data_IF_564273070869
#
_entry.id   IF_564273070869
#
_cell.length_a   1.000
_cell.length_b   1.000
_cell.length_c   1.000
_cell.angle_alpha   90.00
_cell.angle_beta   90.00
_cell.angle_gamma   90.00
#
_symmetry.space_group_name_H-M   'P 1'
#
loop_
_entity.id
_entity.type
_entity.pdbx_description
1 polymer ?
#
# COMPACT_ATOMS: atom_id res chain seq x y z
N UNK A 1 -0.52 -9.08 -23.39
CA UNK A 1 -1.45 -8.77 -24.20
C UNK A 1 -2.93 -9.64 -23.21
N UNK A 2 -2.72 -10.71 -23.14
CA UNK A 2 -4.30 -11.28 -22.62
C UNK A 2 -4.15 -11.54 -21.03
N UNK A 3 -3.30 -11.10 -20.03
CA UNK A 3 -3.18 -10.81 -18.57
C UNK A 3 -3.44 -9.19 -18.50
N UNK A 4 -2.80 -8.39 -19.34
CA UNK A 4 -3.42 -7.14 -18.78
C UNK A 4 -4.76 -6.65 -19.07
N UNK A 5 -5.16 -6.84 -19.95
CA UNK A 5 -6.78 -7.00 -20.63
C UNK A 5 -7.85 -7.23 -19.39
N UNK A 6 -7.43 -8.25 -18.66
CA UNK A 6 -8.09 -8.98 -17.76
C UNK A 6 -8.17 -8.35 -16.34
N UNK A 7 -6.90 -7.61 -15.70
CA UNK A 7 -7.05 -6.71 -14.97
C UNK A 7 -7.61 -5.23 -14.70
N UNK A 8 -6.97 -4.79 -16.27
CA UNK A 8 -8.34 -3.38 -16.57
C UNK A 8 -9.42 -3.77 -16.04
N UNK A 9 -10.20 -4.85 -16.80
CA UNK A 9 -11.79 -5.42 -16.65
C UNK A 9 -11.92 -5.47 -15.21
N UNK A 10 -11.45 -6.36 -14.38
CA UNK A 10 -11.47 -6.12 -13.18
C UNK A 10 -11.43 -4.94 -12.44
N UNK A 11 -10.41 -3.96 -12.50
CA UNK A 11 -10.85 -2.75 -11.68
C UNK A 11 -11.55 -1.55 -12.42
N UNK A 12 -12.32 -1.85 -13.60
CA UNK A 12 -13.64 -1.10 -14.02
C UNK A 12 -14.45 -1.49 -13.73
N UNK A 13 -14.87 -2.69 -13.12
CA UNK A 13 -15.73 -3.55 -12.61
C UNK A 13 -16.00 -3.17 -11.20
N UNK A 14 -14.96 -2.85 -10.62
CA UNK A 14 -14.77 -2.37 -9.07
C UNK A 14 -14.97 -1.29 -8.67
N UNK A 15 -14.68 -0.20 -9.89
CA UNK A 15 -14.98 1.03 -10.04
C UNK A 15 -16.58 1.29 -10.10
N UNK A 16 -17.21 0.32 -10.32
CA UNK A 16 -18.61 0.26 -10.53
C UNK A 16 -19.28 0.04 -9.27
N UNK A 17 -18.58 -0.49 -8.39
CA UNK A 17 -19.19 -1.01 -6.79
C UNK A 17 -19.75 0.38 -6.12
N UNK A 18 -20.91 0.31 -5.38
CA UNK A 18 -20.80 1.40 -4.48
C UNK A 18 -20.36 0.77 -2.94
N UNK A 19 -19.55 2.03 -2.46
CA UNK A 19 -18.60 2.01 -1.11
C UNK A 19 -17.76 0.96 -1.29
N UNK A 20 -16.65 0.29 -2.25
CA UNK A 20 -15.33 -0.42 -2.77
C UNK A 20 -14.10 0.05 -2.10
N UNK A 21 -13.65 -0.34 -1.50
CA UNK A 21 -12.06 0.12 -0.59
C UNK A 21 -10.95 -0.81 -1.25
N UNK A 22 -10.20 -0.18 -2.15
CA UNK A 22 -8.89 -1.14 -3.19
C UNK A 22 -7.92 -1.01 -2.01
N UNK A 23 -7.18 -1.70 -2.05
CA UNK A 23 -5.99 -1.84 -1.46
C UNK A 23 -4.96 -2.48 -2.24
N UNK A 24 -4.12 -1.97 -1.95
CA UNK A 24 -2.59 -2.10 -3.28
C UNK A 24 -1.64 -2.41 -2.25
N UNK A 25 -0.66 -3.39 -2.71
CA UNK A 25 0.84 -3.59 -2.23
C UNK A 25 1.33 -4.08 -3.39
N UNK A 26 2.36 -3.32 -3.54
CA UNK A 26 3.46 -3.48 -4.45
C UNK A 26 4.96 -3.84 -3.81
N UNK A 27 5.10 -4.68 -4.82
CA UNK A 27 6.95 -5.55 -4.45
C UNK A 27 7.88 -4.49 -4.94
N UNK A 28 8.96 -4.28 -4.40
CA UNK A 28 9.72 -3.09 -4.12
C UNK A 28 10.36 -3.12 -5.83
N UNK A 29 10.48 -2.07 -6.37
CA UNK A 29 10.94 -2.09 -7.89
C UNK A 29 9.75 -1.83 -8.93
N UNK A 30 8.17 -1.89 -8.16
CA UNK A 30 7.39 -1.01 -8.80
C UNK A 30 6.91 0.31 -8.72
N UNK A 31 6.98 0.80 -10.19
CA UNK A 31 6.90 2.48 -10.23
C UNK A 31 5.45 3.20 -9.94
N UNK A 32 5.79 4.48 -9.41
CA UNK A 32 4.09 5.49 -9.04
C UNK A 32 3.44 5.32 -10.48
N UNK A 33 4.03 4.89 -12.02
CA UNK A 33 2.92 4.48 -13.27
C UNK A 33 2.16 4.00 -12.60
N UNK A 34 2.38 2.75 -11.82
CA UNK A 34 1.30 2.13 -11.66
C UNK A 34 -0.02 2.33 -10.86
N UNK A 35 0.81 3.06 -9.76
CA UNK A 35 -0.75 4.10 -9.06
C UNK A 35 -1.25 4.99 -9.94
N UNK A 36 -0.87 5.45 -10.88
CA UNK A 36 -2.12 6.49 -12.10
C UNK A 36 -2.24 5.18 -12.80
N UNK A 37 -2.10 4.80 -13.64
CA UNK A 37 -2.81 3.41 -14.23
C UNK A 37 -4.24 2.96 -13.22
N UNK A 38 -3.70 2.70 -12.16
CA UNK A 38 -4.99 2.31 -10.94
C UNK A 38 -6.06 3.67 -11.01
N UNK A 39 -5.65 4.38 -10.88
CA UNK A 39 -6.47 5.81 -10.67
C UNK A 39 -7.29 6.25 -11.91
N UNK A 40 -6.66 6.20 -13.04
CA UNK A 40 -7.39 6.39 -14.69
C UNK A 40 -8.29 5.28 -14.65
N UNK A 41 -8.70 3.61 -14.00
CA UNK A 41 -9.37 2.65 -14.68
C UNK A 41 -10.15 2.83 -13.44
N UNK A 42 -9.71 3.08 -12.08
CA UNK A 42 -10.59 2.47 -10.69
C UNK A 42 -10.87 4.04 -10.33
N UNK A 43 -10.89 4.76 -11.25
CA UNK A 43 -11.21 6.24 -10.53
C UNK A 43 -11.85 6.41 -9.17
N UNK A 44 -10.73 6.51 -7.99
CA UNK A 44 -11.14 6.59 -6.25
C UNK A 44 -11.56 7.85 -6.33
N UNK A 45 -12.60 8.09 -5.51
CA UNK A 45 -12.66 9.45 -5.17
C UNK A 45 -11.48 9.98 -4.27
N UNK A 46 -11.16 8.88 -3.51
CA UNK A 46 -10.27 9.41 -2.36
C UNK A 46 -8.94 8.29 -2.59
N UNK A 47 -8.05 8.90 -2.23
CA UNK A 47 -6.20 8.44 -2.13
C UNK A 47 -5.87 8.56 -1.18
N UNK A 48 -5.37 7.23 -0.05
CA UNK A 48 -4.48 7.41 1.25
C UNK A 48 -3.15 6.80 0.77
N UNK A 49 -2.00 7.21 0.60
CA UNK A 49 -0.92 6.32 0.55
C UNK A 49 -0.50 6.19 2.27
N UNK A 50 0.09 5.04 2.22
CA UNK A 50 1.24 4.44 3.00
C UNK A 50 2.25 5.48 3.88
N UNK A 51 2.88 6.12 2.67
CA UNK A 51 4.04 6.55 3.01
C UNK A 51 3.14 8.37 3.62
N UNK A 52 1.96 8.49 3.35
CA UNK A 52 1.33 9.64 3.93
C UNK A 52 1.38 9.74 5.56
N UNK A 53 0.20 8.68 5.66
CA UNK A 53 0.07 8.44 7.52
C UNK A 53 0.75 7.32 8.16
N UNK A 54 2.41 6.96 7.80
CA UNK A 54 2.93 5.95 8.52
C UNK A 54 3.59 7.26 9.47
N UNK A 55 4.36 6.36 10.87
CA UNK A 55 5.10 6.97 11.33
C UNK A 55 6.42 7.19 10.75
N UNK A 56 7.39 8.16 11.19
CA UNK A 56 8.23 8.96 10.15
C UNK A 56 9.28 7.94 9.89
N UNK A 57 10.50 7.83 9.08
CA UNK A 57 11.61 6.77 8.94
C UNK A 57 12.18 6.04 10.15
N UNK A 58 12.74 7.05 11.00
CA UNK A 58 13.13 7.03 12.14
C UNK A 58 12.61 5.93 13.34
N UNK A 59 11.39 6.39 13.29
CA UNK A 59 10.50 5.66 14.31
C UNK A 59 10.17 3.98 13.96
N UNK A 60 9.43 4.29 12.10
CA UNK A 60 9.36 3.51 11.45
C UNK A 60 11.07 1.87 11.82
N UNK A 61 12.15 2.94 12.06
CA UNK A 61 13.42 2.36 11.57
C UNK A 61 13.08 1.45 12.68
N UNK A 62 13.27 2.20 13.88
CA UNK A 62 13.48 1.47 15.56
C UNK A 62 12.19 0.40 15.60
N UNK A 63 10.78 0.48 15.50
CA UNK A 63 10.03 -0.43 14.86
C UNK A 63 10.58 -1.67 14.72
N UNK A 64 11.27 -1.33 13.72
CA UNK A 64 11.25 -2.75 12.80
C UNK A 64 12.46 -3.52 13.07
N UNK A 65 13.67 -2.59 13.78
CA UNK A 65 14.64 -3.36 14.17
C UNK A 65 14.99 -4.29 14.80
N UNK A 66 13.64 -4.99 16.29
CA UNK A 66 13.96 -6.36 16.25
C UNK A 66 13.50 -7.38 15.19
N UNK A 67 12.87 -6.73 14.47
CA UNK A 67 12.60 -7.91 13.76
C UNK A 67 13.63 -7.78 12.32
N UNK A 68 14.18 -7.20 12.34
CA UNK A 68 15.53 -7.26 11.22
C UNK A 68 16.96 -7.87 11.47
N UNK A 69 17.27 -8.70 10.32
CA UNK A 69 18.51 -9.29 10.76
C UNK A 69 19.57 -9.21 9.66
N UNK A 70 20.78 -9.06 10.33
CA UNK A 70 22.25 -8.95 9.20
C UNK A 70 21.89 -9.59 8.37
N UNK A 71 20.96 -10.90 8.28
CA UNK A 71 21.13 -10.97 7.04
C UNK A 71 19.54 -11.04 6.09
N UNK A 72 19.86 -9.93 4.75
CA UNK A 72 18.43 -9.52 3.95
C UNK A 72 17.39 -10.78 3.97
N UNK A 73 17.81 -12.14 3.51
CA UNK A 73 17.25 -13.21 2.93
C UNK A 73 16.40 -13.90 4.51
N UNK A 74 17.00 -13.39 5.60
CA UNK A 74 16.58 -14.01 6.59
C UNK A 74 16.13 -13.18 7.96
N UNK A 75 14.74 -12.67 7.90
CA UNK A 75 14.48 -12.10 8.83
C UNK A 75 13.65 -12.61 10.02
N UNK A 76 13.42 -12.46 11.10
CA UNK A 76 12.59 -12.85 11.78
C UNK A 76 11.00 -12.64 11.56
N UNK A 77 10.41 -13.31 11.38
CA UNK A 77 8.78 -12.82 10.81
C UNK A 77 8.15 -11.81 12.07
N UNK A 78 7.27 -10.82 11.42
CA UNK A 78 6.99 -9.95 11.96
C UNK A 78 5.49 -10.03 12.32
N UNK A 79 4.80 -10.39 13.27
CA UNK A 79 3.75 -10.65 13.80
C UNK A 79 2.31 -9.28 13.61
N UNK A 80 2.91 -8.51 14.03
CA UNK A 80 2.01 -7.36 13.87
C UNK A 80 1.15 -7.09 12.54
N UNK A 81 0.01 -5.86 12.75
CA UNK A 81 -0.50 -5.34 11.29
C UNK A 81 0.62 -4.36 10.65
N UNK A 82 -0.30 -4.28 9.88
CA UNK A 82 0.31 -2.58 8.66
C UNK A 82 -0.27 -1.35 9.57
N UNK A 83 -1.28 -1.53 10.44
CA UNK A 83 -1.79 -0.85 11.04
C UNK A 83 -1.09 -0.07 12.33
N UNK A 84 -0.34 -0.93 12.85
CA UNK A 84 1.09 -0.82 13.60
C UNK A 84 1.79 0.78 13.25
N UNK A 85 2.30 0.96 12.30
CA UNK A 85 2.54 1.65 11.31
C UNK A 85 2.36 3.17 11.04
N UNK A 86 1.14 2.62 11.50
CA UNK A 86 -0.13 4.44 11.01
C UNK A 86 -0.10 4.96 12.32
N UNK A 87 0.16 6.66 11.67
CA UNK A 87 0.36 7.75 12.75
C UNK A 87 -0.91 8.51 12.50
N UNK A 88 -1.76 7.75 13.45
CA UNK A 88 -3.09 8.18 14.15
C UNK A 88 -3.56 9.73 13.61
N UNK A 89 -2.55 10.66 14.01
CA UNK A 89 -2.31 12.25 13.95
C UNK A 89 -2.62 12.42 12.33
N UNK A 90 -1.55 11.82 11.69
CA UNK A 90 -1.42 11.73 10.25
C UNK A 90 -2.57 11.27 9.50
N UNK A 91 -2.91 10.41 9.98
CA UNK A 91 -4.29 9.38 9.50
C UNK A 91 -5.27 10.57 9.48
N UNK A 92 -5.73 11.04 10.83
CA UNK A 92 -6.70 12.52 10.95
C UNK A 92 -7.13 13.75 10.47
N UNK A 93 -5.98 13.74 9.39
CA UNK A 93 -5.82 14.68 8.49
C UNK A 93 -6.34 14.95 7.35
N UNK A 94 -7.07 13.48 6.91
CA UNK A 94 -8.04 13.11 6.09
C UNK A 94 -9.34 12.81 6.72
#
# INVERSE_FOLDING_TARGET
MYRQNRNKKYLENLGQEENYCLTVDCYPSVDDEILDLIKEIYKPDFVIKSEDVFYEKDELNKMMKPFLTENRVRGVMYYGKMDDFIDDIKLAQY
#
